data_IF_025586152310
#
_entry.id   IF_025586152310
#
_cell.length_a   1.000
_cell.length_b   1.000
_cell.length_c   1.000
_cell.angle_alpha   90.00
_cell.angle_beta   90.00
_cell.angle_gamma   90.00
#
_symmetry.space_group_name_H-M   'P 1'
#
loop_
_entity.id
_entity.type
_entity.pdbx_description
1 polymer ?
#
# COMPACT_ATOMS: atom_id res chain seq x y z
N UNK A 1 9.32 -23.65 -14.71
CA UNK A 1 9.89 -24.72 -14.92
C UNK A 1 9.58 -25.52 -12.95
N UNK A 2 9.13 -26.43 -13.49
CA UNK A 2 8.86 -27.17 -11.54
C UNK A 2 10.00 -28.19 -11.93
N UNK A 3 10.44 -28.41 -10.54
CA UNK A 3 11.85 -29.50 -9.85
C UNK A 3 11.77 -29.60 -8.62
N UNK A 4 11.26 -30.59 -7.90
CA UNK A 4 12.09 -31.03 -6.61
C UNK A 4 11.64 -30.27 -6.21
N UNK A 5 9.97 -30.33 -6.00
CA UNK A 5 8.94 -29.05 -5.33
C UNK A 5 8.93 -28.06 -5.20
N UNK A 6 9.69 -27.37 -6.45
CA UNK A 6 9.44 -25.88 -6.33
C UNK A 6 9.04 -25.44 -8.23
N UNK A 7 8.52 -24.45 -7.95
CA UNK A 7 8.04 -23.99 -9.20
C UNK A 7 9.07 -22.64 -9.48
N UNK A 8 9.56 -22.59 -10.70
CA UNK A 8 10.76 -21.26 -10.32
C UNK A 8 9.49 -20.50 -12.26
N UNK A 9 9.21 -19.32 -11.73
CA UNK A 9 8.72 -18.82 -12.61
C UNK A 9 9.79 -17.63 -13.38
N UNK A 10 10.36 -17.68 -14.50
CA UNK A 10 11.08 -17.22 -15.30
C UNK A 10 10.38 -16.30 -16.25
N UNK A 11 10.58 -14.67 -15.84
CA UNK A 11 10.09 -13.73 -16.37
C UNK A 11 8.25 -14.10 -17.53
N UNK A 12 7.56 -14.80 -16.29
CA UNK A 12 5.92 -14.82 -16.87
C UNK A 12 5.74 -13.02 -16.69
N UNK A 13 5.09 -12.21 -18.11
CA UNK A 13 4.25 -11.59 -18.32
C UNK A 13 2.73 -11.47 -18.02
N UNK A 14 2.97 -10.31 -17.04
CA UNK A 14 1.08 -10.24 -16.32
C UNK A 14 0.36 -8.82 -16.96
N UNK A 15 -0.27 -9.16 -17.77
CA UNK A 15 -1.28 -7.71 -18.46
C UNK A 15 -3.14 -8.18 -18.60
N UNK A 16 -3.68 -7.24 -17.45
CA UNK A 16 -4.96 -6.90 -17.87
C UNK A 16 -5.25 -5.92 -18.25
N UNK A 17 -6.76 -5.55 -17.81
CA UNK A 17 -7.66 -4.24 -18.18
C UNK A 17 -6.57 -3.39 -16.33
N UNK A 18 -5.96 -3.14 -15.87
CA UNK A 18 -5.37 -2.29 -14.89
C UNK A 18 -4.55 -2.94 -14.41
N UNK A 19 -3.10 -3.46 -15.06
CA UNK A 19 -1.93 -3.64 -14.69
C UNK A 19 -1.06 -4.48 -15.65
N UNK A 20 0.32 -3.74 -15.77
CA UNK A 20 1.04 -4.59 -17.08
C UNK A 20 2.22 -4.60 -16.11
N UNK A 21 3.03 -5.92 -16.16
CA UNK A 21 4.20 -5.84 -15.92
C UNK A 21 4.89 -7.90 -16.05
N UNK A 22 5.46 -7.87 -14.74
CA UNK A 22 6.27 -8.84 -14.45
C UNK A 22 6.34 -9.64 -13.59
N UNK A 23 6.20 -11.32 -13.26
CA UNK A 23 6.42 -11.89 -12.44
C UNK A 23 7.62 -12.62 -12.46
N UNK A 24 8.44 -13.03 -11.56
CA UNK A 24 9.39 -13.77 -11.20
C UNK A 24 9.57 -14.08 -10.35
N UNK A 25 10.26 -15.41 -10.06
CA UNK A 25 11.05 -16.00 -8.30
C UNK A 25 10.62 -17.36 -8.60
N UNK A 26 10.46 -17.81 -7.16
CA UNK A 26 10.19 -19.00 -6.64
C UNK A 26 9.14 -19.39 -5.97
N UNK A 27 8.25 -20.59 -6.01
CA UNK A 27 7.59 -21.56 -5.09
C UNK A 27 7.81 -22.67 -4.70
N UNK A 28 7.94 -22.78 -3.36
CA UNK A 28 8.21 -24.13 -3.00
C UNK A 28 6.50 -24.46 -1.98
N UNK A 29 6.65 -25.31 -2.63
CA UNK A 29 5.40 -26.40 -1.99
C UNK A 29 5.30 -27.32 -1.29
N UNK A 30 6.39 -27.84 -1.01
CA UNK A 30 6.88 -28.97 0.52
C UNK A 30 8.25 -28.40 0.75
N UNK A 31 7.96 -28.89 2.00
CA UNK A 31 7.15 -29.43 3.19
C UNK A 31 5.91 -28.17 3.56
N UNK A 32 6.54 -27.31 3.45
CA UNK A 32 5.54 -25.83 3.44
C UNK A 32 5.59 -25.02 2.59
N UNK A 33 4.17 -24.62 2.01
CA UNK A 33 4.22 -23.49 1.32
C UNK A 33 5.00 -22.20 1.78
N UNK A 34 5.86 -21.98 0.24
CA UNK A 34 6.30 -21.18 0.67
C UNK A 34 6.66 -20.09 -0.71
N UNK A 35 7.18 -18.55 -0.71
CA UNK A 35 7.67 -18.36 -1.79
C UNK A 35 8.24 -16.83 -1.84
N UNK A 36 9.18 -16.79 -3.19
CA UNK A 36 10.22 -15.54 -2.90
C UNK A 36 9.56 -15.26 -4.41
N UNK A 37 9.29 -13.92 -4.13
CA UNK A 37 8.68 -13.11 -6.20
C UNK A 37 8.59 -11.60 -5.95
N UNK A 38 9.05 -11.61 -7.30
CA UNK A 38 9.59 -10.16 -7.45
C UNK A 38 8.39 -9.83 -8.51
N UNK A 39 7.27 -8.78 -8.30
CA UNK A 39 6.05 -8.51 -9.08
C UNK A 39 7.00 -7.31 -9.20
N UNK A 40 7.02 -6.81 -11.03
CA UNK A 40 7.81 -5.62 -11.60
C UNK A 40 6.39 -5.35 -12.26
N UNK A 41 5.60 -4.33 -12.01
CA UNK A 41 4.75 -3.61 -12.76
C UNK A 41 5.03 -2.68 -13.81
N UNK A 42 5.10 -2.31 -15.24
CA UNK A 42 5.49 -1.09 -15.96
C UNK A 42 4.25 -0.07 -15.79
N UNK A 43 3.20 -0.07 -15.43
CA UNK A 43 2.19 0.73 -14.99
C UNK A 43 0.83 -0.14 -14.17
N UNK A 44 0.52 0.69 -13.81
CA UNK A 44 -0.82 0.42 -12.86
C UNK A 44 -1.95 1.21 -12.36
N UNK A 45 -3.40 0.98 -13.00
CA UNK A 45 -4.66 1.92 -13.32
C UNK A 45 -5.06 2.02 -12.08
N UNK A 46 -4.68 3.10 -10.95
CA UNK A 46 -5.29 2.57 -9.90
C UNK A 46 -6.99 3.04 -9.96
N UNK A 47 -7.28 3.82 -10.53
CA UNK A 47 -8.74 4.15 -10.56
C UNK A 47 -9.48 3.16 -11.34
N UNK A 48 -9.37 2.01 -12.01
CA UNK A 48 -9.77 1.06 -12.39
C UNK A 48 -9.79 0.07 -11.38
N UNK A 49 -8.42 -0.18 -11.38
CA UNK A 49 -8.39 -1.21 -9.77
C UNK A 49 -9.50 -0.88 -8.69
N UNK A 50 -9.05 0.46 -8.46
CA UNK A 50 -10.00 0.72 -7.13
C UNK A 50 -11.54 0.89 -7.16
N UNK A 51 -12.25 0.90 -8.46
CA UNK A 51 -13.33 1.11 -9.04
C UNK A 51 -13.74 -0.81 -9.07
N UNK A 52 -13.09 -1.43 -9.50
CA UNK A 52 -13.07 -2.49 -9.58
C UNK A 52 -13.63 -3.22 -8.30
N UNK A 53 -12.94 -2.78 -7.13
CA UNK A 53 -12.44 -3.12 -5.93
C UNK A 53 -13.73 -2.53 -5.49
N UNK A 54 -14.27 -1.60 -5.74
CA UNK A 54 -15.74 -1.08 -5.12
C UNK A 54 -16.54 -1.77 -5.40
N UNK A 55 -16.72 -2.15 -6.16
CA UNK A 55 -17.42 -3.28 -7.50
C UNK A 55 -17.65 -4.61 -6.89
N UNK A 56 -16.97 -4.89 -5.83
CA UNK A 56 -17.09 -6.28 -5.40
C UNK A 56 -17.84 -6.01 -4.15
N UNK A 57 -18.91 -7.37 -3.81
CA UNK A 57 -19.64 -7.82 -2.60
C UNK A 57 -18.28 -7.82 -1.64
N UNK A 58 -19.18 -7.82 -0.27
CA UNK A 58 -18.57 -7.70 0.68
C UNK A 58 -17.67 -9.11 1.19
N UNK A 59 -18.54 -10.20 0.49
CA UNK A 59 -17.62 -11.44 1.13
C UNK A 59 -16.58 -11.97 -0.25
N UNK A 60 -16.52 -11.61 -1.25
CA UNK A 60 -15.43 -11.16 -1.88
C UNK A 60 -14.37 -10.36 -1.07
N UNK A 61 -14.83 -9.03 -0.94
CA UNK A 61 -13.73 -8.20 -0.31
C UNK A 61 -13.43 -8.98 0.96
N UNK A 62 -13.39 -9.69 1.66
CA UNK A 62 -13.29 -10.39 3.09
C UNK A 62 -12.32 -11.29 1.88
N UNK A 63 -12.52 -12.11 1.01
CA UNK A 63 -11.96 -13.19 0.57
C UNK A 63 -10.84 -12.73 0.01
N UNK A 64 -10.75 -11.29 -0.20
CA UNK A 64 -8.86 -10.54 -0.70
C UNK A 64 -8.29 -10.59 0.25
N UNK A 65 -8.77 -10.14 1.55
CA UNK A 65 -8.07 -9.81 2.13
C UNK A 65 -7.53 -10.17 3.08
N UNK A 66 -8.34 -11.73 3.50
CA UNK A 66 -7.72 -12.92 4.56
C UNK A 66 -6.53 -13.68 3.98
N UNK A 67 -5.87 -13.72 4.74
CA UNK A 67 -4.43 -14.03 4.16
C UNK A 67 -4.45 -15.80 5.14
N UNK A 68 -4.64 -16.33 4.32
CA UNK A 68 -4.25 -17.74 5.01
C UNK A 68 -2.80 -17.91 5.81
N UNK A 69 -3.56 -18.67 6.95
CA UNK A 69 -2.03 -18.70 8.12
C UNK A 69 -1.22 -20.34 7.45
N UNK A 70 -1.47 -20.83 6.44
CA UNK A 70 -0.60 -21.34 5.88
C UNK A 70 0.79 -21.04 4.95
N UNK A 71 0.35 -19.70 4.48
CA UNK A 71 1.41 -18.85 3.51
C UNK A 71 2.14 -18.27 4.08
N UNK A 72 3.12 -18.45 3.65
CA UNK A 72 4.67 -17.85 4.50
C UNK A 72 5.53 -17.48 2.68
N UNK A 73 5.90 -15.67 3.10
CA UNK A 73 6.75 -16.00 1.23
C UNK A 73 6.91 -14.13 1.76
N UNK A 74 8.05 -14.22 0.66
CA UNK A 74 8.13 -12.59 0.70
C UNK A 74 8.09 -12.10 -0.58
N UNK A 75 7.33 -10.83 -0.84
CA UNK A 75 6.96 -10.55 -2.26
C UNK A 75 7.57 -9.23 -2.50
N UNK A 76 8.03 -8.98 -3.49
CA UNK A 76 9.07 -7.22 -3.72
C UNK A 76 7.64 -6.70 -5.11
N UNK A 77 6.93 -5.86 -4.89
CA UNK A 77 6.06 -5.26 -5.54
C UNK A 77 6.55 -3.97 -5.66
N UNK A 78 7.21 -3.56 -7.17
CA UNK A 78 7.19 -2.29 -7.76
C UNK A 78 6.26 -1.73 -8.52
N UNK A 79 5.94 -1.01 -8.82
CA UNK A 79 5.29 0.06 -10.33
C UNK A 79 5.96 1.78 -10.75
N UNK A 80 6.37 1.37 -11.75
CA UNK A 80 7.15 2.38 -12.51
C UNK A 80 6.00 3.44 -12.77
N UNK A 81 4.87 3.11 -13.15
CA UNK A 81 4.13 3.81 -13.73
C UNK A 81 2.81 4.07 -12.68
N UNK A 82 1.97 4.95 -12.25
CA UNK A 82 0.52 4.88 -11.45
C UNK A 82 -0.12 6.00 -12.65
N UNK A 83 -1.47 5.19 -12.64
CA UNK A 83 -2.68 6.11 -13.35
C UNK A 83 -3.06 6.03 -12.43
N UNK A 84 -3.94 7.62 -11.81
CA UNK A 84 -4.43 7.59 -10.50
C UNK A 84 -5.39 9.10 -10.75
N UNK A 85 -6.49 8.80 -10.52
CA UNK A 85 -7.75 10.77 -10.55
C UNK A 85 -6.93 11.57 -10.07
N UNK A 86 -6.42 11.53 -9.54
CA UNK A 86 -5.28 12.88 -8.66
C UNK A 86 -4.08 13.03 -8.90
N UNK A 87 -3.22 12.11 -10.24
CA UNK A 87 -2.06 11.96 -10.62
C UNK A 87 -0.93 12.29 -9.28
N UNK A 88 -1.04 11.57 -8.37
CA UNK A 88 -0.26 12.25 -6.90
C UNK A 88 1.42 11.40 -7.08
N UNK A 89 0.96 9.66 -6.86
CA UNK A 89 1.84 9.01 -6.97
C UNK A 89 2.67 8.71 -8.27
N UNK A 90 3.50 8.88 -8.45
CA UNK A 90 4.52 8.51 -9.56
C UNK A 90 4.62 7.20 -9.88
N UNK A 91 5.49 6.59 -9.13
CA UNK A 91 5.89 5.01 -9.22
C UNK A 91 6.15 4.75 -7.30
N UNK A 92 5.97 3.10 -7.01
CA UNK A 92 6.16 2.62 -5.58
C UNK A 92 7.30 1.68 -5.26
N UNK A 93 7.70 1.52 -4.77
CA UNK A 93 8.46 -0.21 -4.23
C UNK A 93 7.91 -0.37 -2.69
N UNK A 94 7.72 -2.14 -3.00
CA UNK A 94 7.50 -2.11 -1.59
C UNK A 94 8.33 -3.51 -1.56
N UNK A 95 8.34 -3.89 -0.31
CA UNK A 95 9.08 -5.18 0.51
C UNK A 95 7.43 -5.77 1.73
N UNK A 96 7.03 -6.94 0.48
CA UNK A 96 5.48 -7.35 1.96
C UNK A 96 6.20 -8.99 2.41
N UNK A 97 6.38 -9.04 3.65
CA UNK A 97 6.32 -10.40 3.90
C UNK A 97 5.34 -11.42 4.94
N UNK A 98 5.18 -12.44 4.29
CA UNK A 98 3.82 -12.81 4.61
C UNK A 98 4.71 -14.40 5.82
N UNK A 99 3.91 -14.21 6.79
CA UNK A 99 4.37 -15.13 7.65
C UNK A 99 3.08 -15.68 8.85
N UNK A 100 2.37 -17.02 8.52
CA UNK A 100 1.61 -17.79 9.64
C UNK A 100 0.23 -17.15 9.02
N UNK A 101 -0.44 -16.30 8.19
CA UNK A 101 -1.62 -15.48 8.08
C UNK A 101 -1.35 -14.20 8.67
N UNK A 102 -0.44 -13.30 9.15
CA UNK A 102 0.25 -12.35 9.51
C UNK A 102 0.77 -11.97 8.17
N UNK A 103 0.81 -10.26 7.81
CA UNK A 103 1.06 -9.55 6.46
C UNK A 103 1.87 -8.35 7.25
N UNK A 104 3.76 -8.90 7.12
CA UNK A 104 4.61 -7.17 7.47
C UNK A 104 4.58 -6.61 6.13
N UNK A 105 4.50 -5.33 5.81
CA UNK A 105 5.24 -4.64 4.84
C UNK A 105 6.11 -3.65 5.49
N UNK A 106 7.36 -4.29 5.14
CA UNK A 106 8.64 -4.04 5.67
C UNK A 106 9.35 -2.73 5.40
N UNK A 107 8.85 -2.34 3.83
CA UNK A 107 9.03 -1.13 3.51
C UNK A 107 7.88 -0.71 2.65
N UNK A 108 7.54 0.56 2.32
CA UNK A 108 6.96 0.83 1.15
C UNK A 108 7.04 2.36 0.82
N UNK A 109 7.93 2.30 -0.16
CA UNK A 109 7.95 3.28 -0.96
C UNK A 109 7.28 4.01 -1.53
N UNK A 110 6.96 5.61 -1.61
CA UNK A 110 6.14 6.42 -2.72
C UNK A 110 6.76 7.42 -3.00
N UNK A 111 6.79 7.42 -4.72
CA UNK A 111 7.74 8.98 -5.30
C UNK A 111 6.33 9.60 -5.48
N UNK A 112 6.43 10.56 -5.09
CA UNK A 112 5.07 11.88 -5.76
C UNK A 112 5.92 12.81 -6.18
N UNK A 113 7.14 12.37 -7.12
CA UNK A 113 7.93 13.32 -8.03
C UNK A 113 8.55 14.43 -7.12
N UNK A 114 7.76 15.68 -8.10
CA UNK A 114 8.30 16.90 -7.54
C UNK A 114 7.37 17.49 -6.33
N UNK A 115 6.93 16.76 -5.77
CA UNK A 115 5.91 17.19 -4.39
C UNK A 115 6.68 16.42 -2.75
N UNK A 116 7.49 15.16 -3.30
CA UNK A 116 8.08 14.41 -2.63
C UNK A 116 8.02 13.16 -2.42
N UNK A 117 7.87 12.25 -1.20
CA UNK A 117 8.36 10.83 -1.21
C UNK A 117 7.21 10.70 0.51
N UNK A 118 7.03 9.11 0.22
CA UNK A 118 6.38 8.42 1.54
C UNK A 118 6.77 7.78 1.67
N UNK A 119 7.48 7.03 3.18
CA UNK A 119 7.95 6.02 3.51
C UNK A 119 6.64 5.28 4.52
N UNK A 120 5.93 4.12 4.28
CA UNK A 120 5.43 3.25 5.01
C UNK A 120 5.66 2.40 5.49
N UNK A 121 5.73 1.50 7.02
CA UNK A 121 5.97 0.06 7.28
C UNK A 121 4.52 -0.20 8.42
N UNK A 122 3.87 -1.05 8.08
CA UNK A 122 2.88 -1.72 9.17
C UNK A 122 2.84 -2.94 9.19
N UNK A 123 1.68 -3.58 9.34
CA UNK A 123 1.34 -4.88 9.53
C UNK A 123 -0.44 -4.85 9.34
N UNK A 124 -0.67 -6.16 8.21
CA UNK A 124 -1.67 -6.44 8.28
C UNK A 124 -1.79 -7.80 8.92
N UNK A 125 -3.28 -7.48 9.49
CA UNK A 125 -3.65 -8.69 10.81
C UNK A 125 -5.42 -8.87 10.53
N UNK A 126 -5.32 -10.33 10.37
CA UNK A 126 -6.80 -10.67 10.15
C UNK A 126 -7.60 -10.42 11.35
N UNK A 127 -8.40 -9.42 11.71
CA UNK A 127 -9.41 -9.82 13.37
C UNK A 127 -10.74 -10.26 13.34
N UNK A 128 -10.80 -10.66 13.92
CA UNK A 128 -12.31 -11.73 13.99
C UNK A 128 -13.41 -10.85 13.43
N UNK A 129 -13.28 -9.27 12.76
CA UNK A 129 -14.53 -8.29 12.48
C UNK A 129 -14.10 -7.94 11.11
N UNK A 130 -12.73 -7.75 10.64
CA UNK A 130 -12.43 -7.12 9.64
C UNK A 130 -10.71 -7.29 9.74
N UNK A 131 -10.41 -7.12 7.95
CA UNK A 131 -9.11 -6.86 7.99
C UNK A 131 -8.06 -5.71 8.32
N UNK A 132 -6.97 -5.77 9.51
CA UNK A 132 -6.78 -4.77 9.94
C UNK A 132 -5.10 -4.33 9.00
N UNK A 133 -4.86 -2.70 8.81
CA UNK A 133 -3.44 -2.27 8.71
C UNK A 133 -3.33 -1.30 9.75
N UNK A 134 -2.44 -1.99 10.34
CA UNK A 134 -1.41 -0.90 11.15
C UNK A 134 -0.26 -0.48 10.70
N UNK A 135 -0.27 1.00 10.71
CA UNK A 135 1.09 1.47 9.92
C UNK A 135 1.35 2.55 10.69
N UNK A 136 2.65 2.98 10.28
CA UNK A 136 3.42 4.09 10.75
C UNK A 136 3.92 4.85 9.23
N UNK A 137 4.04 5.92 9.10
CA UNK A 137 4.53 7.00 7.75
C UNK A 137 4.78 8.27 8.17
N UNK A 138 5.91 8.27 7.21
CA UNK A 138 6.77 9.41 7.07
C UNK A 138 6.78 9.69 5.59
N UNK A 139 6.36 10.99 5.57
CA UNK A 139 5.70 11.74 4.21
C UNK A 139 6.74 13.11 4.46
N UNK A 140 7.63 13.39 3.30
CA UNK A 140 8.30 14.03 3.21
C UNK A 140 7.66 15.16 1.84
N UNK A 141 6.99 15.89 2.00
CA UNK A 141 6.85 17.29 1.58
C UNK A 141 7.92 18.52 0.82
N UNK A 142 8.55 18.05 -0.80
CA UNK A 142 9.27 19.23 -0.24
C UNK A 142 8.81 20.48 -1.04
N UNK A 143 7.83 20.70 -1.17
CA UNK A 143 6.75 21.80 -1.71
C UNK A 143 5.34 21.80 -0.98
N UNK A 144 4.96 22.27 0.10
CA UNK A 144 3.82 22.28 0.93
C UNK A 144 3.11 23.10 -0.41
N UNK A 145 3.28 24.02 -0.39
CA UNK A 145 2.12 24.94 -1.51
C UNK A 145 1.41 24.23 -2.41
N UNK A 146 2.50 23.19 -3.25
CA UNK A 146 1.95 22.99 -4.51
C UNK A 146 1.31 21.67 -3.95
N UNK A 147 2.26 20.82 -2.52
CA UNK A 147 1.27 19.39 -2.38
C UNK A 147 -0.43 19.68 -1.84
N UNK A 148 -0.60 20.61 -1.30
CA UNK A 148 -1.56 20.64 -0.74
C UNK A 148 -2.87 21.56 -1.96
N UNK A 149 -2.30 22.40 -2.64
CA UNK A 149 -2.76 22.55 -3.98
C UNK A 149 -3.51 21.45 -4.80
N UNK A 150 -2.94 20.18 -4.81
CA UNK A 150 -3.73 18.73 -4.96
C UNK A 150 -5.05 18.74 -4.19
N UNK A 151 -5.10 19.12 -3.10
CA UNK A 151 -6.46 18.86 -2.36
C UNK A 151 -7.37 19.93 -2.53
N UNK A 152 -7.11 21.33 -3.05
CA UNK A 152 -7.90 22.16 -3.17
C UNK A 152 -7.56 23.12 -2.25
N UNK A 153 -6.34 23.24 -1.03
CA UNK A 153 -5.43 23.86 -0.31
C UNK A 153 -5.33 25.27 -1.02
N UNK A 154 -5.41 26.07 -0.88
CA UNK A 154 -4.20 26.96 -1.05
C UNK A 154 -3.75 28.11 -0.18
N UNK A 155 -2.22 27.31 0.29
CA UNK A 155 -1.12 28.40 0.82
C UNK A 155 -0.61 29.21 0.02
N UNK A 156 0.14 30.45 1.06
CA UNK A 156 0.88 31.74 0.49
C UNK A 156 2.74 30.89 0.66
N UNK A 157 2.62 30.00 1.74
CA UNK A 157 3.87 30.04 2.04
C UNK A 157 4.53 28.16 1.28
N UNK A 158 6.01 28.32 0.67
CA UNK A 158 6.35 27.22 -0.01
C UNK A 158 7.70 26.63 1.09
N UNK A 159 7.21 25.93 2.07
CA UNK A 159 7.98 24.89 3.06
C UNK A 159 8.27 23.60 2.71
N UNK A 160 9.06 22.84 3.06
CA UNK A 160 9.53 21.59 2.98
C UNK A 160 9.05 21.13 4.24
N UNK A 161 8.20 20.20 4.37
CA UNK A 161 7.76 19.50 5.62
C UNK A 161 7.98 18.24 5.55
N UNK A 162 8.00 17.61 6.46
CA UNK A 162 8.10 16.18 7.50
C UNK A 162 6.64 15.42 8.11
N UNK A 163 6.16 15.01 7.36
CA UNK A 163 4.57 14.83 8.11
C UNK A 163 4.77 13.37 8.51
N UNK A 164 4.40 12.92 10.02
CA UNK A 164 4.38 11.56 10.47
C UNK A 164 3.06 11.08 10.79
N UNK A 165 2.77 9.79 10.04
CA UNK A 165 0.97 9.45 10.66
C UNK A 165 1.48 8.37 11.01
N UNK A 166 0.54 7.72 12.19
CA UNK A 166 0.73 6.65 12.25
C UNK A 166 -0.83 6.42 12.90
N UNK A 167 -1.64 4.75 12.23
CA UNK A 167 -2.85 4.62 12.50
C UNK A 167 -3.17 3.00 12.26
N UNK A 168 -4.33 3.17 12.29
CA UNK A 168 -5.28 2.04 11.48
C UNK A 168 -6.02 2.30 10.57
N UNK A 169 -6.24 1.47 9.47
CA UNK A 169 -6.89 1.57 8.03
C UNK A 169 -7.59 0.08 8.27
N UNK A 170 -8.86 -0.08 8.53
CA UNK A 170 -9.86 -0.98 7.82
C UNK A 170 -9.88 -1.21 6.02
N UNK A 171 -9.40 -2.26 5.73
CA UNK A 171 -8.90 -2.71 3.97
C UNK A 171 -10.53 -2.77 3.53
N UNK A 172 -11.50 -3.59 3.98
CA UNK A 172 -12.28 -3.80 4.17
C UNK A 172 -13.48 -2.51 4.17
N UNK A 173 -13.58 -1.75 4.61
CA UNK A 173 -14.37 -0.75 4.40
C UNK A 173 -13.69 0.38 4.26
N UNK A 174 -12.23 1.03 3.92
CA UNK A 174 -11.56 1.67 3.39
C UNK A 174 -11.40 2.81 4.35
N UNK A 175 -12.03 2.77 5.54
CA UNK A 175 -11.77 3.59 7.00
C UNK A 175 -10.45 3.57 7.98
N UNK A 176 -10.10 4.76 7.82
CA UNK A 176 -8.65 5.06 8.39
C UNK A 176 -8.96 5.65 10.15
N UNK A 177 -8.26 4.78 11.04
CA UNK A 177 -8.40 6.21 12.38
C UNK A 177 -6.89 6.41 12.65
N UNK A 178 -6.51 7.43 12.87
CA UNK A 178 -5.41 8.18 13.15
C UNK A 178 -5.11 8.22 14.62
N UNK A 179 -3.79 7.86 15.05
CA UNK A 179 -3.47 7.63 16.71
C UNK A 179 -2.48 8.65 17.05
N UNK A 180 -1.44 9.80 15.27
CA UNK A 180 -0.64 10.11 15.87
C UNK A 180 -0.84 11.20 14.44
N UNK A 181 -0.44 11.83 14.30
CA UNK A 181 -0.64 12.77 13.13
C UNK A 181 0.97 14.53 13.75
N UNK A 182 2.25 14.24 13.17
CA UNK A 182 3.05 15.47 13.74
C UNK A 182 3.44 15.86 12.05
N UNK A 183 3.57 17.70 12.28
CA UNK A 183 4.88 18.16 11.51
C UNK A 183 5.49 18.77 12.53
N UNK A 184 6.61 18.61 12.89
CA UNK A 184 7.41 19.34 14.15
C UNK A 184 6.78 19.32 15.26
N UNK A 185 5.90 19.22 15.43
CA UNK A 185 4.73 19.40 16.74
C UNK A 185 3.38 18.37 16.42
N UNK A 186 3.26 17.48 17.70
CA UNK A 186 2.34 16.64 17.72
C UNK A 186 0.89 16.88 17.53
N UNK A 187 -0.13 17.01 16.50
CA UNK A 187 -1.46 17.83 16.54
C UNK A 187 -2.13 17.69 18.00
N UNK A 188 -2.98 18.31 18.09
CA UNK A 188 -3.73 18.55 19.54
C UNK A 188 -4.86 16.60 18.45
N UNK A 189 -5.43 15.98 19.98
CA UNK A 189 -6.89 15.19 19.55
C UNK A 189 -8.00 15.35 18.98
N UNK A 190 -8.32 16.95 19.19
CA UNK A 190 -9.13 17.57 18.39
C UNK A 190 -9.09 17.84 16.80
N UNK A 191 -7.70 17.99 16.30
CA UNK A 191 -7.60 18.26 14.89
C UNK A 191 -7.38 16.72 14.42
N UNK A 192 -6.54 15.78 14.92
CA UNK A 192 -6.27 14.27 14.33
C UNK A 192 -7.96 13.55 14.31
N UNK A 193 -8.93 13.89 15.55
CA UNK A 193 -10.23 13.84 14.80
C UNK A 193 -11.36 14.39 14.29
N UNK A 194 -10.79 15.51 13.54
CA UNK A 194 -11.21 16.21 12.26
C UNK A 194 -10.92 16.24 11.29
N UNK A 195 -9.92 15.14 11.28
CA UNK A 195 -8.98 15.26 9.82
C UNK A 195 -9.36 13.61 9.58
N UNK A 196 -9.55 12.68 10.79
CA UNK A 196 -10.30 11.26 10.52
C UNK A 196 -11.79 11.32 10.04
N UNK A 197 -12.30 12.35 10.59
CA UNK A 197 -13.86 12.92 10.54
C UNK A 197 -13.73 13.31 8.52
N UNK A 198 -12.53 14.10 8.50
CA UNK A 198 -12.82 14.36 6.75
C UNK A 198 -12.35 13.12 5.72
N UNK A 199 -11.65 12.00 6.48
CA UNK A 199 -11.31 11.33 5.79
C UNK A 199 -11.94 9.88 5.59
N UNK A 200 -13.15 9.68 6.37
CA UNK A 200 -13.86 8.55 6.06
C UNK A 200 -15.37 9.25 5.92
#
# INVERSE_FOLDING_TARGET
DYKNNELIINKSNLRNAFLDGKLEGKIELLPYFNFDLDLNLNNINFTRLYSYFLALDEKSKKKIFKINNKINGKLNLSADKIYSKYNLIKSFESRIKFNNGSTLIEQFLINLGKLGAADILGTINNDKKFTNFKFESNIFVDNQKKFLSKFGIYNKESISSNLFVSGNFDLENLKGSFYEISDDKKLSNEDVNYIEKEFN
#
